data_IF_226920767815
#
_entry.id   IF_226920767815
#
_cell.length_a   1.000
_cell.length_b   1.000
_cell.length_c   1.000
_cell.angle_alpha   90.00
_cell.angle_beta   90.00
_cell.angle_gamma   90.00
#
_symmetry.space_group_name_H-M   'P 1'
#
loop_
_entity.id
_entity.type
_entity.pdbx_description
1 polymer ?
#
# COMPACT_ATOMS: atom_id res chain seq x y z
N UNK A 1 -4.64 -16.74 59.24
CA UNK A 1 -3.77 -16.81 58.25
C UNK A 1 -4.63 -17.06 56.62
N UNK A 2 -5.28 -18.75 56.90
CA UNK A 2 -5.99 -19.40 55.97
C UNK A 2 -6.25 -18.00 55.25
N UNK A 3 -7.38 -17.52 55.49
CA UNK A 3 -8.22 -16.22 54.69
C UNK A 3 -7.14 -14.98 54.12
N UNK A 4 -5.75 -15.07 54.37
CA UNK A 4 -4.90 -14.06 53.51
C UNK A 4 -4.75 -14.64 52.63
N UNK A 5 -3.72 -15.98 52.35
CA UNK A 5 -3.63 -16.64 51.53
C UNK A 5 -4.36 -16.84 50.03
N UNK A 6 -5.26 -16.99 50.52
CA UNK A 6 -6.71 -17.07 49.54
C UNK A 6 -6.51 -15.91 48.55
N UNK A 7 -6.71 -15.07 49.31
CA UNK A 7 -6.54 -13.52 48.94
C UNK A 7 -5.55 -13.32 47.96
N UNK A 8 -4.47 -13.48 48.37
CA UNK A 8 -2.70 -13.48 47.49
C UNK A 8 -3.20 -13.96 46.70
N UNK A 9 -3.75 -15.21 46.39
CA UNK A 9 -3.31 -16.70 45.43
C UNK A 9 -4.80 -16.09 44.08
N UNK A 10 -5.77 -15.70 44.78
CA UNK A 10 -6.79 -14.89 44.04
C UNK A 10 -6.68 -13.58 43.15
N UNK A 11 -5.72 -12.80 43.56
CA UNK A 11 -5.24 -11.44 43.48
C UNK A 11 -4.14 -11.56 42.35
N UNK A 12 -3.25 -12.44 42.73
CA UNK A 12 -2.20 -12.94 41.32
C UNK A 12 -2.92 -13.47 40.15
N UNK A 13 -3.92 -14.49 40.78
CA UNK A 13 -4.24 -14.98 39.50
C UNK A 13 -5.52 -14.13 38.57
N UNK A 14 -5.84 -13.45 39.38
CA UNK A 14 -6.73 -12.06 38.39
C UNK A 14 -5.76 -11.19 37.77
N UNK A 15 -4.27 -11.12 38.45
CA UNK A 15 -3.41 -10.21 37.37
C UNK A 15 -3.01 -11.00 36.43
N UNK A 16 -2.59 -12.16 36.85
CA UNK A 16 -1.91 -13.49 35.30
C UNK A 16 -3.09 -13.06 34.34
N UNK A 17 -4.38 -13.88 34.67
CA UNK A 17 -5.22 -13.10 33.55
C UNK A 17 -5.74 -12.06 32.96
N UNK A 18 -5.48 -10.72 33.70
CA UNK A 18 -5.53 -9.42 33.20
C UNK A 18 -4.06 -9.63 31.69
N UNK A 19 -3.04 -10.03 32.34
CA UNK A 19 -1.78 -10.08 31.38
C UNK A 19 -2.12 -10.35 30.03
N UNK A 20 -2.60 -11.93 30.36
CA UNK A 20 -2.90 -12.94 29.43
C UNK A 20 -3.93 -12.25 28.47
N UNK A 21 -5.01 -11.51 28.59
CA UNK A 21 -6.20 -11.18 27.99
C UNK A 21 -5.56 -10.10 27.59
N UNK A 22 -4.98 -9.02 27.91
CA UNK A 22 -4.31 -7.72 27.43
C UNK A 22 -3.03 -8.55 26.19
N UNK A 23 -2.17 -9.30 26.33
CA UNK A 23 -1.47 -9.76 24.98
C UNK A 23 -2.03 -10.28 24.47
N UNK A 24 -3.25 -11.42 24.29
CA UNK A 24 -4.46 -11.96 23.41
C UNK A 24 -5.14 -10.52 22.70
N UNK A 25 -5.20 -9.60 22.85
CA UNK A 25 -5.76 -8.13 22.40
C UNK A 25 -4.54 -7.81 21.71
N UNK A 26 -3.99 -7.82 21.98
CA UNK A 26 -2.85 -7.11 21.30
C UNK A 26 -2.51 -7.58 19.85
N UNK A 27 -2.29 -9.01 20.15
CA UNK A 27 -1.82 -10.21 19.43
C UNK A 27 -3.17 -10.35 18.36
N UNK A 28 -4.11 -9.93 18.03
CA UNK A 28 -5.42 -9.98 17.67
C UNK A 28 -5.17 -8.52 16.21
N UNK A 29 -4.85 -7.27 17.35
CA UNK A 29 -4.56 -6.46 16.67
C UNK A 29 -4.02 -6.02 15.50
N UNK A 30 -2.45 -7.03 15.62
CA UNK A 30 -1.99 -7.14 14.34
C UNK A 30 -2.17 -8.00 13.07
N UNK A 31 -3.13 -8.67 13.44
CA UNK A 31 -3.00 -9.93 12.66
C UNK A 31 -3.82 -9.05 11.40
N UNK A 32 -4.93 -8.42 11.57
CA UNK A 32 -5.98 -7.99 11.24
C UNK A 32 -5.19 -7.12 10.06
N UNK A 33 -4.28 -6.16 10.63
CA UNK A 33 -3.29 -4.71 10.20
C UNK A 33 -2.92 -5.51 8.96
N UNK A 34 -1.95 -6.80 8.98
CA UNK A 34 -0.78 -7.84 8.45
C UNK A 34 -1.88 -8.25 7.08
N UNK A 35 -2.82 -8.32 7.44
CA UNK A 35 -3.76 -8.92 6.16
C UNK A 35 -4.24 -8.15 5.30
N UNK A 36 -4.73 -6.95 5.91
CA UNK A 36 -5.03 -5.88 5.07
C UNK A 36 -3.97 -5.18 4.61
N UNK A 37 -2.35 -4.66 5.16
CA UNK A 37 -1.33 -4.75 4.46
C UNK A 37 -1.30 -5.23 3.15
N UNK A 38 -1.21 -6.78 3.32
CA UNK A 38 -0.80 -7.35 2.42
C UNK A 38 -1.43 -7.88 1.19
N UNK A 39 -2.99 -7.24 1.39
CA UNK A 39 -4.04 -7.26 0.01
C UNK A 39 -3.60 -5.55 -0.55
N UNK A 40 -3.16 -4.98 0.44
CA UNK A 40 -3.27 -3.00 -0.19
C UNK A 40 -1.73 -3.76 -0.83
N UNK A 41 -0.76 -4.08 -0.60
CA UNK A 41 0.25 -4.57 -1.11
C UNK A 41 0.22 -5.49 -2.41
N UNK A 42 -0.69 -6.16 -2.52
CA UNK A 42 -0.92 -7.39 -3.43
C UNK A 42 -1.67 -6.28 -4.97
N UNK A 43 -3.01 -5.76 -4.40
CA UNK A 43 -3.18 -4.40 -5.20
C UNK A 43 -1.81 -3.81 -6.20
N UNK A 44 -1.26 -3.35 -5.55
CA UNK A 44 0.08 -2.29 -6.14
C UNK A 44 0.56 -3.17 -7.36
N UNK A 45 0.81 -4.50 -7.37
CA UNK A 45 1.21 -5.28 -8.38
C UNK A 45 -0.09 -5.41 -9.82
N UNK A 46 -1.66 -5.21 -9.24
CA UNK A 46 -2.69 -5.03 -10.11
C UNK A 46 -2.53 -3.41 -11.13
N UNK A 47 -2.56 -2.70 -9.98
CA UNK A 47 -2.38 -0.94 -10.20
C UNK A 47 -1.28 -0.91 -11.21
N UNK A 48 -0.04 -1.42 -11.26
CA UNK A 48 1.38 -1.03 -11.92
C UNK A 48 0.52 -1.79 -13.67
N UNK A 49 0.07 -2.79 -13.30
CA UNK A 49 0.02 -3.65 -14.68
C UNK A 49 -1.18 -2.65 -15.50
N UNK A 50 -2.30 -2.17 -14.68
CA UNK A 50 -3.24 -1.55 -15.39
C UNK A 50 -2.71 0.31 -15.38
N UNK A 51 -1.95 0.60 -14.77
CA UNK A 51 -1.16 1.80 -15.42
C UNK A 51 -0.51 1.94 -16.71
N UNK A 52 -0.15 0.51 -16.88
CA UNK A 52 0.80 0.43 -17.82
C UNK A 52 -0.19 -0.22 -19.42
N UNK A 53 -1.19 -0.79 -18.75
CA UNK A 53 -2.41 -0.82 -19.99
C UNK A 53 -3.08 0.99 -20.70
N UNK A 54 -2.94 1.34 -19.42
CA UNK A 54 -3.99 2.85 -19.81
C UNK A 54 -3.48 4.01 -20.31
N UNK A 55 -1.85 3.45 -20.11
CA UNK A 55 -0.61 4.49 -20.86
C UNK A 55 -0.82 4.20 -22.23
N UNK A 56 -1.08 2.69 -22.82
CA UNK A 56 -0.83 2.13 -24.15
C UNK A 56 -1.94 2.82 -24.17
N UNK A 57 -3.25 2.75 -23.89
CA UNK A 57 -4.44 3.59 -24.37
C UNK A 57 -4.68 5.08 -24.70
N UNK A 58 -3.99 5.76 -24.26
CA UNK A 58 -3.37 7.41 -24.31
C UNK A 58 -2.78 7.38 -25.44
N UNK A 59 -1.77 6.32 -26.06
CA UNK A 59 -0.78 6.77 -27.28
C UNK A 59 -1.59 6.03 -28.27
N UNK A 60 -2.14 4.45 -28.17
CA UNK A 60 -3.17 3.77 -29.28
C UNK A 60 -4.26 3.75 -29.29
N UNK A 61 -5.24 4.27 -28.41
CA UNK A 61 -6.63 4.43 -27.91
C UNK A 61 -7.24 5.29 -28.99
N UNK A 62 -8.78 5.42 -29.25
CA UNK A 62 -9.69 5.86 -29.60
C UNK A 62 -10.07 7.15 -28.73
N UNK A 63 -9.77 7.10 -27.68
CA UNK A 63 -10.40 8.27 -26.31
C UNK A 63 -9.38 8.42 -25.14
N UNK A 64 -8.46 9.06 -25.89
CA UNK A 64 -7.19 9.34 -25.07
C UNK A 64 -7.63 10.36 -23.68
N UNK A 65 -8.65 10.96 -23.82
CA UNK A 65 -8.78 12.06 -23.10
C UNK A 65 -9.44 10.74 -21.44
N UNK A 66 -10.44 9.78 -21.99
CA UNK A 66 -10.60 8.79 -21.00
C UNK A 66 -9.76 8.00 -20.43
N UNK A 67 -8.93 7.57 -21.16
CA UNK A 67 -7.73 7.11 -20.86
C UNK A 67 -6.88 7.72 -19.72
N UNK A 68 -6.52 8.68 -20.25
CA UNK A 68 -5.83 10.28 -19.18
C UNK A 68 -6.27 9.99 -17.61
N UNK A 69 -7.76 10.39 -17.68
CA UNK A 69 -8.57 10.29 -16.41
C UNK A 69 -8.22 8.60 -15.74
N UNK A 70 -8.46 7.72 -16.08
CA UNK A 70 -8.09 6.61 -16.24
C UNK A 70 -7.03 6.32 -15.35
N UNK A 71 -5.79 6.65 -16.08
CA UNK A 71 -4.69 6.53 -15.72
C UNK A 71 -4.40 7.62 -14.58
N UNK A 72 -4.80 8.48 -14.35
CA UNK A 72 -4.67 9.40 -13.11
C UNK A 72 -4.92 8.70 -11.96
N UNK A 73 -6.20 7.98 -11.84
CA UNK A 73 -7.12 7.55 -10.91
C UNK A 73 -6.19 6.83 -10.85
N UNK A 74 -5.72 5.75 -11.93
CA UNK A 74 -5.05 4.63 -11.25
C UNK A 74 -3.66 4.54 -10.20
N UNK A 75 -2.81 5.66 -10.83
CA UNK A 75 -1.91 6.40 -10.20
C UNK A 75 -2.02 7.09 -8.85
N UNK A 76 -3.09 7.20 -8.63
CA UNK A 76 -3.49 8.37 -7.04
C UNK A 76 -3.68 7.13 -6.43
N UNK A 77 -4.46 6.05 -6.91
CA UNK A 77 -4.57 4.58 -6.03
C UNK A 77 -3.32 4.02 -5.52
N UNK A 78 -2.64 3.86 -6.40
CA UNK A 78 -1.06 3.05 -6.46
C UNK A 78 -0.05 4.40 -5.14
N UNK A 79 -0.38 5.66 -5.63
CA UNK A 79 0.73 6.15 -4.56
C UNK A 79 0.15 6.31 -3.47
N UNK A 80 -1.27 6.46 -3.19
CA UNK A 80 -1.96 6.15 -1.53
C UNK A 80 -1.52 5.07 -1.18
N UNK A 81 -1.77 3.85 -2.04
CA UNK A 81 -1.55 2.84 -1.51
C UNK A 81 0.06 2.65 -0.61
N UNK A 82 0.64 3.12 -1.36
CA UNK A 82 1.95 2.79 -1.07
C UNK A 82 2.48 3.66 -0.15
N UNK A 83 2.08 5.38 -0.09
CA UNK A 83 2.18 6.11 1.10
C UNK A 83 1.55 5.20 2.35
N UNK A 84 0.73 4.84 2.40
CA UNK A 84 -0.31 4.20 3.47
C UNK A 84 0.18 2.70 4.10
N UNK A 85 1.22 1.98 3.27
CA UNK A 85 1.75 0.87 3.57
C UNK A 85 3.42 1.65 4.35
N UNK A 86 3.74 2.70 3.41
CA UNK A 86 4.90 3.16 4.41
C UNK A 86 4.43 3.86 5.65
N UNK A 87 3.58 5.04 6.00
CA UNK A 87 3.35 6.10 7.28
C UNK A 87 1.95 5.43 7.45
N UNK A 88 1.18 4.29 7.43
CA UNK A 88 0.12 3.92 7.71
C UNK A 88 -0.99 5.19 6.84
N UNK A 89 -2.03 4.63 6.49
CA UNK A 89 -3.37 4.76 6.29
C UNK A 89 -4.31 4.81 7.04
N UNK A 90 -5.34 5.44 7.64
CA UNK A 90 -6.52 5.19 8.70
C UNK A 90 -7.50 4.37 7.85
N UNK A 91 -8.07 5.50 6.42
CA UNK A 91 -8.87 5.23 5.82
C UNK A 91 -8.75 4.00 4.90
N UNK A 92 -7.56 3.21 4.97
CA UNK A 92 -7.34 2.14 4.39
C UNK A 92 -7.38 1.00 5.38
N UNK A 93 -7.45 1.22 6.24
CA UNK A 93 -7.55 0.22 7.76
C UNK A 93 -5.64 0.09 7.78
N UNK A 94 -4.75 0.84 7.26
CA UNK A 94 -3.29 0.67 7.37
C UNK A 94 -2.93 1.06 8.75
N UNK A 95 -2.24 0.60 9.20
CA UNK A 95 -1.27 1.17 10.64
C UNK A 95 -0.01 1.10 9.99
N UNK A 96 1.00 2.37 11.16
CA UNK A 96 2.12 2.64 10.19
C UNK A 96 2.86 1.30 10.50
N UNK A 97 3.44 1.12 10.01
CA UNK A 97 4.94 -0.26 9.56
C UNK A 97 6.06 -0.35 10.48
N UNK A 98 6.32 -0.80 11.16
CA UNK A 98 7.70 -0.42 12.39
C UNK A 98 9.27 -1.66 12.20
N UNK A 99 8.44 -2.77 10.78
CA UNK A 99 9.87 -3.36 10.92
C UNK A 99 10.57 -2.64 10.26
N UNK A 100 11.90 -2.30 10.44
CA UNK A 100 12.86 -1.75 9.37
C UNK A 100 13.39 -2.17 8.42
N UNK A 101 13.41 -3.59 8.20
CA UNK A 101 13.48 -4.10 7.18
C UNK A 101 12.28 -3.96 5.52
N UNK A 102 11.40 -4.06 6.15
CA UNK A 102 10.30 -4.08 5.28
C UNK A 102 10.24 -2.94 5.21
N UNK A 103 10.51 -1.38 5.87
CA UNK A 103 10.36 -0.27 5.63
C UNK A 103 11.42 0.06 4.47
N UNK A 104 12.86 -1.03 4.62
CA UNK A 104 13.57 -0.55 3.98
C UNK A 104 13.17 -0.94 2.23
N UNK A 105 12.34 -1.67 2.14
CA UNK A 105 11.79 -2.66 0.62
C UNK A 105 11.15 -1.71 0.44
N UNK A 106 10.09 -1.29 1.20
CA UNK A 106 9.03 -0.44 0.35
C UNK A 106 9.54 1.03 -0.02
N UNK A 107 10.51 1.44 0.66
CA UNK A 107 10.98 2.64 0.28
C UNK A 107 12.00 2.23 -1.10
N UNK A 108 12.65 1.06 -1.52
CA UNK A 108 13.11 0.78 -2.48
C UNK A 108 12.29 0.95 -3.56
N UNK A 109 10.58 0.59 -3.30
CA UNK A 109 9.73 0.51 -4.25
C UNK A 109 9.66 2.22 -4.27
N UNK A 110 9.60 3.06 -3.84
CA UNK A 110 9.55 4.36 -3.57
C UNK A 110 10.04 4.81 -4.43
N UNK A 111 11.26 4.23 -4.41
CA UNK A 111 12.38 5.40 -5.05
C UNK A 111 12.31 5.03 -6.63
N UNK A 112 12.11 3.96 -6.96
CA UNK A 112 11.34 3.47 -8.29
C UNK A 112 10.42 3.92 -8.56
N UNK A 113 9.58 3.92 -7.78
CA UNK A 113 7.72 5.12 -8.41
C UNK A 113 8.23 6.24 -8.38
N UNK A 114 8.99 7.00 -8.25
CA UNK A 114 9.29 8.80 -8.19
C UNK A 114 9.40 8.71 -9.77
N UNK A 115 10.29 8.41 -10.56
CA UNK A 115 10.97 8.61 -12.03
C UNK A 115 9.61 8.14 -12.96
N UNK A 116 8.97 6.85 -11.90
CA UNK A 116 7.39 6.72 -13.33
C UNK A 116 6.82 7.26 -13.34
N UNK A 117 6.27 7.84 -11.85
CA UNK A 117 5.42 8.78 -11.34
C UNK A 117 5.10 10.39 -12.32
N UNK A 118 6.40 10.90 -12.21
CA UNK A 118 6.64 12.08 -13.33
C UNK A 118 6.44 11.58 -14.89
N UNK A 119 6.78 10.43 -15.40
CA UNK A 119 6.41 10.10 -16.54
C UNK A 119 4.89 9.94 -16.57
N UNK A 120 4.08 9.41 -16.11
CA UNK A 120 2.73 9.15 -15.76
C UNK A 120 1.92 10.65 -15.78
N UNK A 121 2.25 11.10 -15.06
CA UNK A 121 2.05 12.65 -14.57
C UNK A 121 1.58 13.51 -16.33
N UNK A 122 3.38 13.29 -16.91
CA UNK A 122 3.25 13.76 -18.09
C UNK A 122 2.05 13.54 -18.98
N UNK A 123 1.65 11.74 -19.40
CA UNK A 123 0.64 11.81 -20.00
C UNK A 123 -0.25 12.00 -19.76
N UNK A 124 -1.01 12.09 -18.39
CA UNK A 124 -2.39 12.71 -18.53
C UNK A 124 -2.12 13.98 -18.25
N UNK A 125 -1.35 14.75 -18.66
CA UNK A 125 -1.04 16.46 -18.78
C UNK A 125 -1.15 16.99 -20.23
N UNK A 126 -1.24 15.82 -21.01
CA UNK A 126 -0.91 16.10 -22.59
C UNK A 126 -1.90 16.75 -23.81
N UNK A 127 -1.73 16.98 -23.81
CA UNK A 127 -3.00 17.82 -25.30
C UNK A 127 -2.67 16.60 -26.12
N UNK A 128 -1.19 16.20 -26.71
CA UNK A 128 -0.73 15.50 -27.38
C UNK A 128 -0.17 14.52 -27.62
N UNK A 129 -1.45 13.21 -26.96
CA UNK A 129 -0.58 12.35 -26.75
C UNK A 129 -0.12 11.06 -27.62
N UNK A 130 0.02 11.59 -28.66
CA UNK A 130 1.00 10.90 -29.65
C UNK A 130 2.51 11.76 -29.60
N UNK A 131 3.18 12.41 -29.18
CA UNK A 131 4.37 12.88 -28.83
C UNK A 131 4.97 11.88 -27.84
N UNK A 132 4.31 10.99 -27.51
CA UNK A 132 4.79 10.07 -25.78
C UNK A 132 4.64 8.90 -25.76
N UNK A 133 4.78 8.55 -26.92
CA UNK A 133 4.83 7.06 -27.21
C UNK A 133 6.25 6.42 -26.45
N UNK A 134 7.77 6.96 -25.96
CA UNK A 134 8.61 6.71 -25.62
C UNK A 134 8.11 7.05 -23.99
N UNK A 135 7.19 8.07 -23.71
CA UNK A 135 7.01 7.62 -22.38
C UNK A 135 5.99 6.40 -22.22
N UNK A 136 5.02 6.13 -22.38
CA UNK A 136 4.32 5.31 -22.74
C UNK A 136 4.87 3.57 -22.77
N UNK A 137 5.65 3.65 -23.56
CA UNK A 137 6.87 2.50 -23.74
C UNK A 137 7.61 2.37 -22.54
N UNK A 138 8.28 3.37 -21.79
CA UNK A 138 9.21 3.09 -20.84
C UNK A 138 8.29 2.47 -19.85
N UNK A 139 7.21 2.82 -19.28
CA UNK A 139 5.83 3.02 -18.43
C UNK A 139 5.67 1.77 -18.59
N UNK A 140 5.53 1.27 -19.92
CA UNK A 140 5.18 -0.59 -19.95
C UNK A 140 5.79 -1.96 -19.81
N UNK A 141 7.48 -1.26 -20.10
CA UNK A 141 8.48 -1.78 -19.54
C UNK A 141 8.77 -1.98 -18.28
N UNK A 142 8.32 -0.99 -17.83
CA UNK A 142 9.36 -0.59 -16.14
C UNK A 142 8.05 -1.07 -15.10
N UNK A 143 7.03 -1.12 -15.76
CA UNK A 143 5.78 -1.32 -14.77
C UNK A 143 5.32 -3.17 -14.82
N UNK A 144 5.83 -3.78 -15.94
CA UNK A 144 5.67 -4.98 -16.33
C UNK A 144 6.53 -5.94 -15.71
N UNK A 145 7.79 -5.58 -15.81
CA UNK A 145 9.07 -6.44 -15.68
C UNK A 145 9.33 -6.73 -14.29
N UNK A 146 8.40 -5.76 -13.44
CA UNK A 146 9.16 -5.61 -11.77
C UNK A 146 7.76 -6.34 -10.71
#
# INVERSE_FOLDING_TARGET
MERVQTKIGAIMLIFLLLTVATAILVQRQGQGADATAINVAGRQRMLSQKMAKEALGIVHGDRPIQAQEQLRQTRDLFERGLSGLIEGDRDLGLGQEQDPAILQRLRQVQTMWEPMRQRVDRLVASDRAASLTDEAAYIYDHMITA
#
